data_IF_671594778678
#
_entry.id   IF_671594778678
#
_cell.length_a   1.000
_cell.length_b   1.000
_cell.length_c   1.000
_cell.angle_alpha   90.00
_cell.angle_beta   90.00
_cell.angle_gamma   90.00
#
_symmetry.space_group_name_H-M   'P 1'
#
loop_
_entity.id
_entity.type
_entity.pdbx_description
1 polymer ?
#
# COMPACT_ATOMS: atom_id res chain seq x y z
N UNK A 1 -12.04 37.60 29.76
CA UNK A 1 -10.97 36.79 28.83
C UNK A 1 -11.73 35.38 28.66
N UNK A 2 -12.79 35.52 27.37
CA UNK A 2 -13.27 34.27 27.35
C UNK A 2 -12.66 33.31 26.33
N UNK A 3 -12.02 32.45 26.34
CA UNK A 3 -11.51 31.64 25.77
C UNK A 3 -12.46 30.65 24.76
N UNK A 4 -12.85 31.14 23.48
CA UNK A 4 -13.77 30.87 22.45
C UNK A 4 -13.26 29.17 22.67
N UNK A 5 -14.67 27.91 22.52
CA UNK A 5 -13.97 26.77 22.13
C UNK A 5 -13.04 26.85 20.82
N UNK A 6 -12.32 26.23 20.74
CA UNK A 6 -11.75 25.86 19.50
C UNK A 6 -13.09 24.92 18.77
N UNK A 7 -13.37 25.39 17.56
CA UNK A 7 -14.28 24.32 17.35
C UNK A 7 -13.79 23.10 16.97
N UNK A 8 -13.80 21.79 17.45
CA UNK A 8 -13.26 20.52 17.12
C UNK A 8 -13.45 20.07 15.67
N UNK A 9 -13.56 20.75 14.76
CA UNK A 9 -14.00 20.24 13.07
C UNK A 9 -12.93 19.09 12.60
N UNK A 10 -13.67 17.68 13.70
CA UNK A 10 -13.31 16.89 13.49
C UNK A 10 -13.00 15.66 11.67
N UNK A 11 -14.03 16.62 10.98
CA UNK A 11 -14.20 16.34 9.85
C UNK A 11 -12.67 16.48 8.86
N UNK A 12 -11.78 17.37 8.80
CA UNK A 12 -10.10 17.70 8.08
C UNK A 12 -9.07 16.69 8.73
N UNK A 13 -9.51 15.88 10.15
CA UNK A 13 -8.78 14.93 10.68
C UNK A 13 -8.74 13.64 10.64
N UNK A 14 -10.48 13.34 10.59
CA UNK A 14 -11.33 12.40 9.67
C UNK A 14 -10.51 11.45 8.44
N UNK A 15 -10.36 12.83 7.73
CA UNK A 15 -10.08 12.64 6.09
C UNK A 15 -8.49 12.65 6.54
N UNK A 16 -7.54 13.08 6.75
CA UNK A 16 -6.19 12.77 6.95
C UNK A 16 -5.92 11.59 7.65
N UNK A 17 -6.58 11.40 9.01
CA UNK A 17 -6.61 9.97 8.96
C UNK A 17 -6.55 8.68 7.70
N UNK A 18 -8.25 8.94 7.34
CA UNK A 18 -8.17 8.08 6.00
C UNK A 18 -6.87 8.45 5.02
N UNK A 19 -6.49 9.58 4.34
CA UNK A 19 -5.79 9.58 3.73
C UNK A 19 -4.24 8.91 3.82
N UNK A 20 -3.72 8.87 5.08
CA UNK A 20 -2.86 8.21 6.13
C UNK A 20 -2.79 6.55 5.38
N UNK A 21 -4.02 6.58 5.88
CA UNK A 21 -4.54 4.67 6.04
C UNK A 21 -4.07 4.03 4.59
N UNK A 22 -4.92 4.81 3.49
CA UNK A 22 -4.60 4.58 1.74
C UNK A 22 -3.07 4.64 1.59
N UNK A 23 -2.91 5.77 1.77
CA UNK A 23 -1.29 5.92 1.64
C UNK A 23 -0.41 5.07 1.78
N UNK A 24 -0.35 4.53 2.94
CA UNK A 24 0.77 3.72 3.59
C UNK A 24 0.07 2.25 3.25
N UNK A 25 -1.21 2.09 2.86
CA UNK A 25 -1.31 0.36 2.21
C UNK A 25 -0.57 0.36 1.06
N UNK A 26 -0.73 1.79 -0.07
CA UNK A 26 -0.36 1.85 -1.31
C UNK A 26 1.20 1.70 -1.38
N UNK A 27 1.70 3.06 -0.41
CA UNK A 27 3.60 2.58 -0.21
C UNK A 27 4.03 1.06 -0.21
N UNK A 28 3.37 0.35 0.81
CA UNK A 28 3.49 -1.30 1.28
C UNK A 28 3.69 -1.67 -0.26
N UNK A 29 2.29 -1.79 -0.64
CA UNK A 29 2.19 -2.83 -1.68
C UNK A 29 2.84 -1.93 -2.94
N UNK A 30 3.53 -1.27 -3.52
CA UNK A 30 4.16 -0.33 -3.96
C UNK A 30 5.29 -0.72 -4.18
N UNK A 31 6.22 -0.86 -2.93
CA UNK A 31 7.85 -1.21 -2.50
C UNK A 31 7.90 -2.35 -2.70
N UNK A 32 6.99 -3.34 -2.27
CA UNK A 32 6.89 -4.75 -2.74
C UNK A 32 7.13 -5.01 -4.14
N UNK A 33 5.84 -4.66 -5.24
CA UNK A 33 5.80 -4.50 -6.56
C UNK A 33 6.94 -4.22 -7.16
N UNK A 34 8.16 -3.00 -6.84
CA UNK A 34 9.02 -2.52 -7.14
C UNK A 34 10.42 -3.10 -7.09
N UNK A 35 10.18 -3.94 -5.50
CA UNK A 35 11.20 -4.89 -5.15
C UNK A 35 12.12 -5.34 -6.45
N UNK A 36 13.61 -5.61 -6.35
CA UNK A 36 13.82 -6.43 -6.90
C UNK A 36 14.54 -7.63 -6.72
N UNK A 37 14.76 -8.66 -7.10
CA UNK A 37 15.27 -9.95 -6.22
C UNK A 37 17.04 -9.73 -6.06
N UNK A 38 17.51 -9.69 -4.37
CA UNK A 38 18.54 -9.46 -4.27
C UNK A 38 19.83 -10.69 -3.21
N UNK A 39 20.72 -10.74 -3.77
CA UNK A 39 21.92 -11.86 -3.25
C UNK A 39 22.90 -10.62 -2.71
N UNK A 40 22.43 -11.62 -0.63
CA UNK A 40 24.00 -10.51 -0.08
C UNK A 40 25.27 -10.96 -0.75
N UNK A 41 26.43 -10.13 -0.37
CA UNK A 41 27.86 -11.11 -0.14
C UNK A 41 27.57 -12.50 0.94
N UNK A 42 27.04 -13.02 1.67
CA UNK A 42 27.17 -14.32 2.19
C UNK A 42 26.61 -15.44 1.41
N UNK A 43 25.64 -14.98 0.31
CA UNK A 43 24.87 -15.85 -0.61
C UNK A 43 23.61 -15.95 -0.07
N UNK A 44 22.90 -15.14 0.64
CA UNK A 44 21.37 -15.31 0.78
C UNK A 44 20.91 -14.61 -0.33
N UNK A 45 19.69 -14.72 -0.67
CA UNK A 45 18.80 -14.50 -1.90
C UNK A 45 17.35 -14.14 -1.59
N UNK A 46 16.61 -12.96 -1.25
CA UNK A 46 15.72 -12.90 -0.75
C UNK A 46 14.98 -12.57 -2.56
N UNK A 47 13.84 -13.39 -3.13
CA UNK A 47 13.09 -12.66 -4.46
C UNK A 47 12.23 -11.62 -4.35
N UNK A 48 12.61 -11.45 -5.49
CA UNK A 48 11.17 -9.96 -5.57
C UNK A 48 9.90 -10.80 -5.55
N UNK A 49 8.86 -10.15 -5.36
CA UNK A 49 7.56 -10.31 -5.83
C UNK A 49 7.04 -10.97 -7.32
N UNK A 50 6.46 -12.25 -7.27
CA UNK A 50 6.69 -12.70 -8.54
C UNK A 50 5.25 -12.36 -8.91
N UNK A 51 5.39 -11.14 -9.90
CA UNK A 51 4.00 -10.47 -10.21
C UNK A 51 2.98 -11.53 -11.53
N UNK A 52 4.00 -12.21 -11.98
CA UNK A 52 3.30 -12.86 -12.85
C UNK A 52 1.80 -13.64 -12.22
N UNK A 53 2.57 -14.03 -11.31
CA UNK A 53 1.76 -15.29 -10.05
C UNK A 53 0.81 -14.47 -9.41
N UNK A 54 1.13 -13.50 -8.87
CA UNK A 54 -0.04 -12.50 -8.54
C UNK A 54 -1.32 -12.06 -9.49
N UNK A 55 -0.96 -11.47 -10.32
CA UNK A 55 -1.64 -11.27 -11.56
C UNK A 55 -2.49 -12.51 -11.73
N UNK A 56 -2.30 -13.82 -12.16
CA UNK A 56 -3.02 -15.08 -12.47
C UNK A 56 -3.84 -15.47 -10.93
N UNK A 57 -3.48 -15.12 -9.61
CA UNK A 57 -4.71 -15.38 -8.44
C UNK A 57 -5.05 -14.52 -8.44
N UNK A 58 -4.92 -13.25 -8.53
CA UNK A 58 -6.19 -11.91 -8.75
C UNK A 58 -7.17 -12.52 -9.93
N UNK A 59 -6.59 -12.74 -11.19
CA UNK A 59 -7.66 -13.25 -11.92
C UNK A 59 -8.38 -14.32 -12.29
N UNK A 60 -8.02 -15.30 -10.89
CA UNK A 60 -8.45 -17.00 -10.68
C UNK A 60 -9.64 -16.26 -9.72
N UNK A 61 -9.18 -15.24 -8.74
CA UNK A 61 -10.70 -14.69 -7.69
C UNK A 61 -11.61 -13.36 -8.45
N UNK A 62 -11.27 -13.32 -10.18
CA UNK A 62 -12.80 -12.37 -10.46
C UNK A 62 -12.22 -10.97 -10.10
N UNK A 63 -10.99 -10.30 -9.17
CA UNK A 63 -10.66 -9.36 -8.59
C UNK A 63 -10.28 -8.37 -9.92
N UNK A 64 -9.89 -9.24 -10.83
CA UNK A 64 -9.15 -8.42 -12.42
C UNK A 64 -9.60 -9.32 -13.08
N UNK A 65 -9.82 -8.39 -14.36
CA UNK A 65 -10.38 -9.10 -16.01
C UNK A 65 -9.63 -9.70 -16.90
N UNK A 66 -9.84 -10.70 -17.61
CA UNK A 66 -9.10 -10.97 -18.73
C UNK A 66 -8.73 -9.99 -19.95
N UNK A 67 -7.48 -9.76 -19.71
CA UNK A 67 -6.68 -8.41 -20.76
C UNK A 67 -6.51 -6.71 -20.29
N UNK A 68 -5.79 -7.15 -19.22
CA UNK A 68 -5.43 -6.20 -18.43
C UNK A 68 -4.08 -6.53 -18.66
#
# INVERSE_FOLDING_TARGET
>A
MSREPIAEDGGWISVAFEAATETTEEAIINSLFKAETVTDPNGETWEALPVDRVVSLLRSTGLIEPGF
#
